data_IF_824609696744
#
_entry.id   IF_824609696744
#
_cell.length_a   1.000
_cell.length_b   1.000
_cell.length_c   1.000
_cell.angle_alpha   90.00
_cell.angle_beta   90.00
_cell.angle_gamma   90.00
#
_symmetry.space_group_name_H-M   'P 1'
#
loop_
_entity.id
_entity.type
_entity.pdbx_description
1 polymer ?
#
# COMPACT_ATOMS: atom_id res chain seq x y z
N UNK A 1 37.60 24.56 -15.56
CA UNK A 1 36.06 23.47 -15.30
C UNK A 1 35.79 24.15 -14.64
N UNK A 2 34.62 25.19 -14.17
CA UNK A 2 33.93 25.41 -13.17
C UNK A 2 33.01 25.94 -13.29
N UNK A 3 31.91 25.36 -14.28
CA UNK A 3 30.66 25.78 -14.82
C UNK A 3 29.26 24.72 -14.12
N UNK A 4 29.55 23.99 -12.57
CA UNK A 4 28.83 23.12 -12.58
C UNK A 4 28.17 23.69 -11.26
N UNK A 5 28.90 24.58 -10.59
CA UNK A 5 28.39 25.38 -8.87
C UNK A 5 26.79 25.95 -9.09
N UNK A 6 27.57 27.41 -9.91
CA UNK A 6 26.77 27.97 -11.13
C UNK A 6 24.85 28.49 -11.08
N UNK A 7 24.87 27.37 -12.00
CA UNK A 7 23.41 26.79 -12.07
C UNK A 7 23.02 25.90 -11.11
N UNK A 8 23.70 25.37 -10.24
CA UNK A 8 22.94 24.64 -9.26
C UNK A 8 22.20 25.50 -8.22
N UNK A 9 22.62 26.72 -7.38
CA UNK A 9 22.22 27.48 -7.09
C UNK A 9 21.45 28.44 -7.59
N UNK A 10 21.41 28.85 -8.54
CA UNK A 10 20.38 29.32 -9.15
C UNK A 10 19.36 28.40 -9.26
N UNK A 11 19.27 27.24 -9.39
CA UNK A 11 17.93 26.51 -10.22
C UNK A 11 17.18 26.48 -8.32
N UNK A 12 18.49 26.23 -7.13
CA UNK A 12 18.56 26.52 -5.47
C UNK A 12 16.90 27.73 -5.69
N UNK A 13 17.64 29.10 -5.50
CA UNK A 13 17.23 30.77 -5.84
C UNK A 13 15.55 30.05 -6.34
N UNK A 14 15.62 29.95 -7.71
CA UNK A 14 14.66 29.90 -8.28
C UNK A 14 13.38 28.69 -7.33
N UNK A 15 13.60 27.89 -6.79
CA UNK A 15 12.93 26.83 -6.34
C UNK A 15 12.61 27.80 -4.29
N UNK A 16 13.50 28.74 -3.88
CA UNK A 16 13.02 29.13 -3.26
C UNK A 16 11.94 30.23 -3.14
N UNK A 17 12.32 31.24 -4.52
CA UNK A 17 10.97 31.98 -4.94
C UNK A 17 9.73 31.32 -5.57
N UNK A 18 9.87 30.28 -6.03
CA UNK A 18 8.30 29.68 -6.03
C UNK A 18 8.04 29.40 -4.98
N UNK A 19 8.32 28.70 -4.14
CA UNK A 19 8.04 28.29 -3.11
C UNK A 19 7.43 29.18 -1.92
N UNK A 20 8.38 30.71 -2.41
CA UNK A 20 7.71 31.84 -1.76
C UNK A 20 6.27 32.77 -1.90
N UNK A 21 6.36 32.47 -3.54
CA UNK A 21 5.01 32.88 -3.70
C UNK A 21 4.01 31.88 -3.79
N UNK A 22 3.89 30.40 -3.98
CA UNK A 22 2.89 29.53 -3.17
C UNK A 22 2.41 29.84 -1.99
N UNK A 23 3.58 30.51 -0.90
CA UNK A 23 3.39 31.00 0.28
C UNK A 23 2.37 32.00 0.44
N UNK A 24 2.81 32.76 -0.62
CA UNK A 24 1.82 34.30 -0.36
C UNK A 24 0.43 33.84 -1.09
N UNK A 25 0.49 33.05 -2.00
CA UNK A 25 -1.25 32.59 -2.73
C UNK A 25 -1.77 31.71 -1.79
N UNK A 26 -1.45 31.06 -0.88
CA UNK A 26 -1.81 30.46 0.38
C UNK A 26 -2.26 31.55 1.30
N UNK A 27 -1.77 32.46 1.85
CA UNK A 27 -1.69 33.55 2.63
C UNK A 27 -3.55 34.01 2.39
N UNK A 28 -3.34 34.48 0.82
CA UNK A 28 -4.53 35.08 0.64
C UNK A 28 -5.75 34.51 -0.05
N UNK A 29 -5.80 33.33 -0.22
CA UNK A 29 -6.58 32.42 -0.04
C UNK A 29 -7.24 32.31 1.02
N UNK A 30 -6.40 31.86 2.26
CA UNK A 30 -7.22 31.92 3.58
C UNK A 30 -7.77 32.87 4.03
N UNK A 31 -7.17 34.11 3.79
CA UNK A 31 -7.79 35.47 4.18
C UNK A 31 -9.02 35.72 3.01
N UNK A 32 -9.56 35.34 1.87
CA UNK A 32 -10.68 35.25 0.68
C UNK A 32 -11.37 34.18 1.63
N UNK A 33 -11.23 32.86 2.53
CA UNK A 33 -12.09 31.93 2.73
C UNK A 33 -12.37 32.53 4.07
N UNK A 34 -11.36 33.12 4.64
CA UNK A 34 -11.80 33.80 6.08
C UNK A 34 -13.12 35.11 6.35
N UNK A 35 -12.73 35.65 4.70
CA UNK A 35 -13.71 36.87 5.06
C UNK A 35 -15.00 36.53 4.57
N UNK A 36 -15.00 35.25 3.64
CA UNK A 36 -16.44 35.00 3.23
C UNK A 36 -17.25 34.59 4.48
N UNK A 37 -16.44 33.51 5.14
CA UNK A 37 -17.07 32.85 6.26
C UNK A 37 -17.50 34.43 7.58
N UNK A 38 -16.89 35.24 7.22
CA UNK A 38 -17.05 36.69 8.36
C UNK A 38 -18.30 37.17 8.08
N UNK A 39 -18.36 37.41 6.70
CA UNK A 39 -19.85 37.87 5.40
C UNK A 39 -21.18 37.12 5.41
N UNK A 40 -20.74 35.41 5.61
CA UNK A 40 -21.88 34.71 6.15
C UNK A 40 -22.44 34.76 7.92
N UNK A 41 -21.48 35.27 8.83
CA UNK A 41 -21.95 35.06 10.02
C UNK A 41 -22.54 36.82 10.24
N UNK A 42 -22.24 37.72 9.35
CA UNK A 42 -22.70 39.37 9.26
C UNK A 42 -24.25 39.02 8.71
N UNK A 43 -24.45 38.28 8.09
CA UNK A 43 -25.53 38.29 7.24
C UNK A 43 -27.16 38.42 8.08
N UNK A 44 -27.53 37.79 9.42
CA UNK A 44 -28.40 37.66 10.49
C UNK A 44 -28.97 39.41 10.71
N UNK A 45 -28.61 40.34 10.11
CA UNK A 45 -29.68 41.80 10.78
C UNK A 45 -29.67 42.05 9.08
N UNK A 46 -29.61 41.01 7.99
CA UNK A 46 -30.35 42.11 6.78
C UNK A 46 -31.90 41.97 6.37
N UNK A 47 -32.40 42.71 5.51
CA UNK A 47 -33.80 42.31 5.41
C UNK A 47 -33.45 41.05 4.40
N UNK A 48 -35.19 40.70 4.43
CA UNK A 48 -35.34 39.24 3.72
C UNK A 48 -34.95 39.35 2.40
N UNK A 49 -35.38 40.28 1.34
CA UNK A 49 -35.17 40.18 0.37
C UNK A 49 -33.80 40.47 -0.37
N UNK A 50 -32.92 41.54 0.22
CA UNK A 50 -31.18 41.69 0.40
C UNK A 50 -30.28 40.60 1.16
N UNK A 51 -31.42 39.60 2.18
CA UNK A 51 -30.30 38.76 2.14
C UNK A 51 -30.58 37.56 1.32
N UNK A 52 -31.45 37.13 0.73
CA UNK A 52 -31.78 36.00 -0.43
C UNK A 52 -30.41 36.19 -1.44
N UNK A 53 -30.86 37.37 -1.59
CA UNK A 53 -29.52 38.03 -2.63
C UNK A 53 -28.05 38.00 -2.34
N UNK A 54 -27.90 38.37 -1.47
CA UNK A 54 -26.42 38.25 -0.98
C UNK A 54 -26.33 36.47 -0.50
N UNK A 55 -26.81 36.05 0.25
CA UNK A 55 -26.71 34.91 -0.04
C UNK A 55 -26.59 33.90 -0.97
N UNK A 56 -27.02 34.14 -1.98
CA UNK A 56 -26.57 33.32 -3.20
C UNK A 56 -25.22 34.14 -3.98
N UNK A 57 -25.11 35.23 -3.71
CA UNK A 57 -23.90 35.95 -4.24
C UNK A 57 -22.42 35.40 -3.57
N UNK A 58 -22.80 34.85 -2.07
CA UNK A 58 -21.70 34.44 -1.32
C UNK A 58 -21.65 32.56 -1.43
N UNK A 59 -22.63 32.32 -1.82
CA UNK A 59 -23.25 30.73 -2.09
C UNK A 59 -21.99 30.75 -3.93
N UNK A 60 -22.56 31.41 -4.56
CA UNK A 60 -21.79 31.82 -5.54
C UNK A 60 -20.07 31.59 -5.80
N UNK A 61 -19.83 32.45 -4.76
CA UNK A 61 -18.47 32.81 -4.49
C UNK A 61 -17.82 31.63 -3.96
N UNK A 62 -18.16 31.10 -2.79
CA UNK A 62 -17.87 29.85 -2.13
C UNK A 62 -17.64 28.71 -3.38
N UNK A 63 -18.37 28.43 -4.21
CA UNK A 63 -18.58 27.78 -5.08
C UNK A 63 -17.57 27.90 -5.85
N UNK A 64 -16.98 29.20 -6.52
CA UNK A 64 -15.57 29.02 -7.19
C UNK A 64 -14.51 29.24 -6.27
N UNK A 65 -14.48 29.17 -4.93
CA UNK A 65 -13.56 29.24 -4.25
C UNK A 65 -12.90 27.96 -4.22
N UNK A 66 -14.31 26.71 -3.75
CA UNK A 66 -14.13 25.73 -3.21
C UNK A 66 -13.80 24.65 -4.52
N UNK A 67 -14.51 25.09 -6.04
CA UNK A 67 -14.51 24.26 -7.34
C UNK A 67 -13.46 24.24 -7.83
N UNK A 68 -12.67 25.94 -7.41
CA UNK A 68 -11.43 26.13 -8.69
C UNK A 68 -10.30 26.12 -8.08
N UNK A 69 -9.21 26.83 -8.86
CA UNK A 69 -7.46 26.30 -8.37
C UNK A 69 -7.29 26.78 -6.91
N UNK A 70 -8.31 27.80 -6.20
CA UNK A 70 -8.13 28.57 -4.97
C UNK A 70 -8.01 26.92 -4.18
N UNK A 71 -9.11 26.03 -4.70
CA UNK A 71 -9.14 24.91 -3.59
C UNK A 71 -7.80 24.20 -2.98
N UNK A 72 -6.55 24.38 -3.55
CA UNK A 72 -5.41 24.29 -3.86
C UNK A 72 -4.86 24.47 -2.82
N UNK A 73 -4.98 25.97 -2.46
CA UNK A 73 -4.38 26.60 -1.57
C UNK A 73 -5.06 26.60 -0.17
N UNK A 74 -6.15 26.09 -0.36
CA UNK A 74 -6.75 26.22 1.00
C UNK A 74 -6.67 25.18 2.09
N UNK A 75 -6.95 25.11 3.31
CA UNK A 75 -6.59 23.76 4.30
C UNK A 75 -7.34 23.00 3.91
N UNK A 76 -7.15 21.98 3.17
CA UNK A 76 -7.91 20.56 3.23
C UNK A 76 -8.97 20.32 4.75
N UNK A 77 -10.58 20.16 5.08
CA UNK A 77 -11.17 19.81 5.79
C UNK A 77 -10.52 18.69 6.07
N UNK A 78 -10.30 18.23 7.34
CA UNK A 78 -9.76 17.22 7.99
C UNK A 78 -10.91 15.72 8.33
N UNK A 79 -10.70 14.43 7.93
CA UNK A 79 -11.30 13.26 7.59
C UNK A 79 -11.88 13.52 8.71
N UNK A 80 -13.21 13.12 8.81
CA UNK A 80 -14.28 12.44 10.24
C UNK A 80 -13.70 10.95 10.91
N UNK A 81 -13.55 11.00 12.12
CA UNK A 81 -13.11 10.52 13.39
C UNK A 81 -13.15 9.06 12.51
N UNK A 82 -14.36 8.68 11.80
CA UNK A 82 -14.40 7.14 11.47
C UNK A 82 -13.71 6.92 10.23
N UNK A 83 -13.19 7.46 9.15
CA UNK A 83 -12.12 7.72 7.74
C UNK A 83 -11.09 7.68 8.34
N UNK A 84 -10.69 9.00 8.96
CA UNK A 84 -9.36 8.40 10.18
C UNK A 84 -8.93 7.40 11.22
N UNK A 85 -9.60 6.71 10.83
CA UNK A 85 -9.26 4.63 11.88
C UNK A 85 -8.88 3.95 10.75
N UNK A 86 -9.67 4.09 9.60
CA UNK A 86 -9.05 3.45 8.29
C UNK A 86 -7.61 3.99 7.40
N UNK A 87 -7.78 5.13 7.35
CA UNK A 87 -6.81 6.11 6.63
C UNK A 87 -5.69 6.55 7.38
N UNK A 88 -6.03 7.23 9.00
CA UNK A 88 -4.91 7.28 9.72
C UNK A 88 -5.65 8.90 9.93
N UNK A 89 -4.09 9.94 9.84
CA UNK A 89 -4.57 11.35 10.28
C UNK A 89 -4.32 12.18 9.22
N UNK A 90 -4.41 11.48 7.89
CA UNK A 90 -4.19 12.10 6.53
C UNK A 90 -5.08 12.48 5.52
N UNK A 91 -5.47 13.48 4.80
CA UNK A 91 -6.77 13.47 4.11
C UNK A 91 -6.75 12.69 2.74
N UNK A 92 -8.24 13.07 2.31
CA UNK A 92 -7.99 11.81 1.15
C UNK A 92 -7.95 12.67 -0.20
N UNK A 93 -8.45 14.11 -0.13
CA UNK A 93 -8.32 14.99 -1.43
C UNK A 93 -6.58 15.56 -1.22
N UNK A 94 -5.96 15.59 -1.77
CA UNK A 94 -4.55 16.11 -1.51
C UNK A 94 -4.15 17.00 -2.82
N UNK A 95 -4.26 18.22 -2.68
CA UNK A 95 -3.81 18.96 -3.74
C UNK A 95 -2.29 19.28 -3.60
N UNK A 96 -1.66 19.62 -2.09
CA UNK A 96 -0.47 19.85 -2.06
C UNK A 96 0.46 18.85 -2.46
N UNK A 97 1.93 18.36 -2.89
CA UNK A 97 2.78 16.96 -2.95
C UNK A 97 3.14 16.98 -1.85
N UNK A 98 3.34 17.98 -1.14
CA UNK A 98 4.08 17.97 0.84
C UNK A 98 3.10 16.53 0.99
N UNK A 99 1.79 16.90 1.18
CA UNK A 99 0.64 16.05 2.07
C UNK A 99 0.62 15.22 1.44
N UNK A 100 0.57 14.78 -0.30
CA UNK A 100 0.78 13.77 -1.12
C UNK A 100 1.59 12.56 -0.12
N UNK A 101 3.24 13.17 -0.38
CA UNK A 101 4.00 12.44 0.23
C UNK A 101 3.78 12.00 1.86
N UNK A 102 3.18 12.81 2.83
CA UNK A 102 2.38 12.48 4.10
C UNK A 102 1.85 11.29 4.11
N UNK A 103 0.23 10.98 3.16
CA UNK A 103 -0.50 10.23 2.40
C UNK A 103 0.58 8.67 2.71
N UNK A 104 1.26 8.44 1.48
CA UNK A 104 2.20 7.60 1.18
C UNK A 104 3.63 7.35 2.33
N UNK A 105 3.42 8.05 3.34
CA UNK A 105 4.68 7.75 4.61
C UNK A 105 3.56 6.85 5.43
N UNK A 106 2.46 7.39 5.62
CA UNK A 106 1.58 7.23 6.50
C UNK A 106 0.86 5.71 5.98
N UNK A 107 1.04 5.27 5.00
CA UNK A 107 0.85 3.85 4.22
C UNK A 107 1.63 3.14 4.14
N UNK A 108 2.85 3.49 4.58
CA UNK A 108 3.92 2.77 4.42
C UNK A 108 4.37 2.57 5.92
N UNK A 109 4.00 2.92 6.68
CA UNK A 109 3.98 3.28 8.11
C UNK A 109 2.91 1.97 8.66
N UNK A 110 1.72 2.11 7.80
CA UNK A 110 0.58 1.23 8.28
C UNK A 110 1.30 -0.25 7.56
N UNK A 111 1.61 -0.16 6.67
CA UNK A 111 1.88 -1.87 6.05
C UNK A 111 3.71 -1.90 6.81
N UNK A 112 3.92 -1.48 7.26
CA UNK A 112 5.38 -1.75 7.95
C UNK A 112 4.52 -2.40 9.64
N UNK A 113 3.49 -1.66 10.46
CA UNK A 113 2.56 -2.23 11.35
C UNK A 113 2.07 -3.63 11.18
N UNK A 114 1.47 -3.76 9.92
CA UNK A 114 0.83 -4.85 9.42
C UNK A 114 1.97 -5.88 9.88
N UNK A 115 2.78 -5.57 8.83
CA UNK A 115 3.83 -6.80 8.76
C UNK A 115 4.19 -7.75 10.29
N UNK A 116 4.66 -6.44 11.40
CA UNK A 116 4.57 -6.92 12.62
C UNK A 116 3.53 -7.56 13.12
N UNK A 117 2.12 -7.19 12.90
CA UNK A 117 0.83 -7.97 13.57
C UNK A 117 0.76 -9.33 12.93
N UNK A 118 1.17 -9.57 11.11
CA UNK A 118 1.01 -10.75 10.78
C UNK A 118 1.98 -11.92 11.45
N UNK A 119 3.22 -11.52 12.30
CA UNK A 119 4.04 -12.27 13.17
C UNK A 119 3.33 -12.11 14.77
N UNK A 120 3.33 -11.18 15.09
CA UNK A 120 2.60 -11.16 16.88
C UNK A 120 1.35 -11.67 17.20
N UNK A 121 0.34 -11.19 16.39
CA UNK A 121 -1.18 -11.88 16.36
C UNK A 121 -0.95 -13.43 16.59
N UNK A 122 -1.15 -13.81 15.12
CA UNK A 122 -1.20 -15.02 15.03
C UNK A 122 -0.24 -16.64 16.02
N UNK A 123 1.26 -16.03 16.06
CA UNK A 123 2.07 -16.48 17.09
C UNK A 123 1.61 -16.78 18.31
N UNK A 124 0.83 -15.66 18.79
CA UNK A 124 0.27 -15.76 19.89
C UNK A 124 -0.82 -16.43 19.92
N UNK A 125 -1.66 -16.82 19.39
CA UNK A 125 -2.77 -17.34 19.04
C UNK A 125 -2.17 -19.22 19.29
N UNK A 126 -1.02 -19.26 18.41
CA UNK A 126 -0.61 -20.81 18.42
C UNK A 126 0.32 -20.98 19.65
N UNK A 127 0.74 -20.19 20.43
CA UNK A 127 1.34 -20.19 21.78
C UNK A 127 0.28 -20.40 22.38
N UNK A 128 -0.69 -19.59 23.06
CA UNK A 128 -1.73 -19.79 23.42
C UNK A 128 -2.52 -21.12 23.70
N UNK A 129 -2.74 -21.84 22.12
CA UNK A 129 -3.32 -22.88 21.52
C UNK A 129 -2.48 -24.23 22.35
N UNK A 130 -1.21 -23.95 22.54
CA UNK A 130 -0.27 -25.03 22.88
C UNK A 130 -0.35 -24.82 24.27
N UNK A 131 -0.14 -23.71 25.17
CA UNK A 131 -0.10 -23.32 26.20
C UNK A 131 -1.00 -23.48 27.21
N UNK A 132 -2.56 -22.93 26.91
CA UNK A 132 -3.74 -22.53 27.39
C UNK A 132 -4.71 -23.02 27.66
N UNK A 133 -4.92 -23.58 26.31
CA UNK A 133 -6.51 -24.38 25.51
C UNK A 133 -5.97 -25.69 24.94
N UNK A 134 -5.19 -26.65 25.56
CA UNK A 134 -4.86 -27.95 25.41
C UNK A 134 -5.18 -27.92 24.11
N UNK A 135 -4.64 -27.14 22.88
CA UNK A 135 -4.74 -27.67 21.75
C UNK A 135 -5.81 -27.19 20.97
N UNK A 136 -6.84 -26.35 21.90
CA UNK A 136 -8.11 -26.14 21.02
C UNK A 136 -8.00 -24.50 21.26
N UNK A 137 -8.33 -23.56 19.96
CA UNK A 137 -8.77 -22.43 20.04
C UNK A 137 -9.78 -21.99 20.33
N UNK A 138 -9.95 -20.52 21.35
CA UNK A 138 -11.51 -20.45 21.31
C UNK A 138 -12.43 -19.73 20.11
N UNK A 139 -13.63 -19.91 20.07
CA UNK A 139 -13.79 -19.37 18.53
C UNK A 139 -14.32 -17.33 18.78
N UNK A 140 -14.37 -17.32 20.00
CA UNK A 140 -13.89 -15.89 20.36
C UNK A 140 -12.76 -15.18 19.84
N UNK A 141 -11.71 -16.02 19.99
CA UNK A 141 -10.22 -15.95 20.20
C UNK A 141 -9.76 -15.43 18.22
N UNK A 142 -10.38 -16.44 17.26
CA UNK A 142 -10.35 -16.75 16.06
C UNK A 142 -11.47 -15.33 15.40
N UNK A 143 -12.56 -15.00 16.11
CA UNK A 143 -13.26 -13.80 15.58
C UNK A 143 -12.50 -12.56 15.89
N UNK A 144 -11.84 -12.51 16.89
CA UNK A 144 -11.05 -11.25 16.72
C UNK A 144 -9.78 -10.76 16.12
N UNK A 145 -9.54 -12.45 15.62
CA UNK A 145 -8.47 -12.17 14.56
C UNK A 145 -8.82 -12.01 13.43
N UNK A 146 -9.65 -13.17 13.04
CA UNK A 146 -10.84 -12.40 11.57
C UNK A 146 -11.18 -10.91 11.53
N UNK A 147 -12.03 -10.09 12.74
CA UNK A 147 -12.38 -8.92 12.80
C UNK A 147 -11.60 -8.18 12.70
N UNK A 148 -9.73 -8.30 12.78
CA UNK A 148 -8.76 -7.64 13.10
C UNK A 148 -8.23 -7.69 10.93
N UNK A 149 -8.32 -8.87 10.68
CA UNK A 149 -8.25 -9.11 9.43
C UNK A 149 -8.77 -8.26 8.44
N UNK A 150 -10.03 -8.48 8.88
CA UNK A 150 -11.67 -7.71 8.40
C UNK A 150 -10.81 -6.40 8.21
N UNK A 151 -10.75 -5.47 9.20
CA UNK A 151 -10.01 -4.17 9.51
C UNK A 151 -9.22 -3.56 8.94
N UNK A 152 -8.11 -4.73 8.83
CA UNK A 152 -6.76 -4.76 7.76
C UNK A 152 -6.84 -4.60 6.45
N UNK A 153 -7.67 -5.25 6.11
CA UNK A 153 -7.63 -5.30 4.90
C UNK A 153 -8.62 -4.21 3.98
N UNK A 154 -9.58 -4.01 4.60
CA UNK A 154 -10.59 -2.90 4.73
C UNK A 154 -9.48 -1.31 4.48
N UNK A 155 -8.52 -1.41 5.55
CA UNK A 155 -7.61 -0.59 5.57
C UNK A 155 -7.17 0.07 4.14
N UNK A 156 -6.11 -1.12 4.17
CA UNK A 156 -5.05 -1.59 3.34
C UNK A 156 -5.62 -1.06 1.57
N UNK A 157 -7.29 -1.70 0.99
CA UNK A 157 -7.67 -0.71 0.13
C UNK A 157 -7.83 0.29 -0.09
N UNK A 158 -8.27 1.02 0.98
CA UNK A 158 -9.06 2.01 1.20
C UNK A 158 -7.79 2.93 0.66
N UNK A 159 -6.62 2.86 1.53
CA UNK A 159 -5.16 3.49 1.65
C UNK A 159 -4.71 3.62 0.06
N UNK A 160 -4.44 2.26 -0.38
CA UNK A 160 -4.36 2.12 -1.74
C UNK A 160 -5.33 2.83 -2.75
N UNK A 161 -6.58 3.02 -2.87
CA UNK A 161 -7.54 3.49 -3.52
C UNK A 161 -6.81 5.03 -3.33
N UNK A 162 -6.74 5.90 -2.17
CA UNK A 162 -6.65 6.84 -2.22
C UNK A 162 -5.25 7.47 -2.57
N UNK A 163 -3.96 6.68 -2.75
CA UNK A 163 -2.77 6.30 -3.33
C UNK A 163 -2.64 6.79 -5.02
N UNK A 164 -3.67 5.86 -5.31
CA UNK A 164 -4.04 5.86 -6.61
C UNK A 164 -4.64 7.24 -7.14
N UNK A 165 -5.79 7.46 -6.69
CA UNK A 165 -6.18 8.95 -6.78
C UNK A 165 -5.49 9.92 -6.67
N UNK A 166 -4.35 9.87 -5.62
CA UNK A 166 -3.47 11.02 -5.61
C UNK A 166 -2.25 10.62 -6.65
N UNK A 167 -2.38 9.75 -7.59
CA UNK A 167 -1.62 9.74 -8.50
C UNK A 167 -0.06 8.98 -8.44
N UNK A 168 -0.16 7.65 -7.66
CA UNK A 168 0.65 6.87 -7.59
C UNK A 168 0.15 5.74 -8.26
N UNK A 169 1.14 5.01 -8.43
CA UNK A 169 0.93 3.91 -9.69
C UNK A 169 0.83 2.54 -9.17
N UNK A 170 -0.35 2.35 -9.50
CA UNK A 170 -0.55 0.74 -7.93
C UNK A 170 -0.98 -0.14 -9.22
N UNK A 171 -0.09 -1.51 -9.29
CA UNK A 171 -0.32 -2.40 -9.96
C UNK A 171 -2.37 -2.86 -9.22
N UNK A 172 -2.93 -3.09 -10.51
CA UNK A 172 -4.60 -3.67 -10.22
C UNK A 172 -4.77 -4.50 -9.09
N UNK A 173 -3.61 -5.55 -9.50
CA UNK A 173 -4.36 -6.95 -8.69
C UNK A 173 -3.90 -7.05 -6.74
N UNK A 174 -3.12 -5.66 -6.58
CA UNK A 174 -2.68 -5.88 -5.19
C UNK A 174 -3.85 -5.27 -4.86
N UNK A 175 -4.75 -3.72 -5.21
CA UNK A 175 -6.06 -3.79 -4.90
C UNK A 175 -6.85 -4.65 -4.69
N UNK A 176 -7.26 -5.39 -6.05
CA UNK A 176 -8.21 -6.76 -5.77
C UNK A 176 -7.82 -7.20 -5.06
N UNK A 177 -6.66 -8.26 -4.84
CA UNK A 177 -6.25 -9.70 -3.91
C UNK A 177 -6.72 -8.71 -2.56
N UNK A 178 -6.43 -7.63 -1.86
CA UNK A 178 -7.17 -6.69 -1.00
C UNK A 178 -8.58 -6.61 -0.59
N UNK A 179 -9.05 -6.69 -1.92
CA UNK A 179 -10.78 -6.93 -2.04
C UNK A 179 -11.16 -8.52 -1.70
N UNK A 180 -10.18 -9.52 -2.27
CA UNK A 180 -10.20 -10.77 -1.91
C UNK A 180 -10.42 -11.04 -0.25
N UNK A 181 -9.52 -10.40 0.01
CA UNK A 181 -8.92 -10.88 1.42
C UNK A 181 -10.47 -10.51 2.51
N UNK A 182 -10.67 -8.93 2.07
CA UNK A 182 -11.73 -8.31 2.91
C UNK A 182 -12.86 -9.60 2.65
N UNK A 183 -13.26 -10.12 1.19
CA UNK A 183 -13.76 -10.87 1.38
C UNK A 183 -13.93 -12.09 2.37
N UNK A 184 -12.73 -13.12 2.28
CA UNK A 184 -12.57 -13.82 3.25
C UNK A 184 -12.77 -13.37 4.23
N UNK A 185 -11.83 -12.72 5.01
CA UNK A 185 -12.33 -12.21 6.36
C UNK A 185 -13.82 -12.12 6.79
N UNK A 186 -14.56 -11.47 6.08
CA UNK A 186 -16.13 -11.58 6.09
C UNK A 186 -16.85 -12.61 6.40
N UNK A 187 -16.12 -13.77 5.30
CA UNK A 187 -17.02 -15.21 5.21
C UNK A 187 -16.49 -16.10 6.58
N UNK A 188 -14.99 -15.63 6.41
CA UNK A 188 -14.63 -16.85 7.98
C UNK A 188 -15.01 -15.80 9.42
N UNK A 189 -15.49 -14.58 9.06
CA UNK A 189 -16.60 -14.54 10.82
C UNK A 189 -17.90 -14.82 10.61
N UNK A 190 -18.45 -15.46 9.28
CA UNK A 190 -19.99 -16.21 10.20
C UNK A 190 -19.02 -17.56 10.27
N UNK A 191 -17.95 -17.86 9.97
CA UNK A 191 -17.89 -19.53 10.33
C UNK A 191 -18.12 -19.68 11.67
N UNK A 192 -18.94 -20.47 12.59
CA UNK A 192 -19.26 -20.88 13.60
C UNK A 192 -18.39 -22.26 13.82
N UNK A 193 -17.26 -22.17 14.82
CA UNK A 193 -16.36 -22.93 15.36
C UNK A 193 -17.24 -23.64 16.72
N UNK A 194 -17.93 -24.15 16.47
CA UNK A 194 -18.86 -25.12 17.46
C UNK A 194 -17.54 -25.86 18.17
N UNK A 195 -17.94 -25.86 19.40
CA UNK A 195 -17.08 -26.64 20.67
C UNK A 195 -17.19 -27.76 20.91
N UNK A 196 -16.82 -28.90 19.73
CA UNK A 196 -17.07 -29.76 19.59
C UNK A 196 -15.98 -31.01 20.37
N UNK A 197 -15.77 -32.13 20.86
CA UNK A 197 -14.94 -33.25 21.23
C UNK A 197 -13.84 -33.20 20.67
N UNK A 198 -13.83 -32.68 19.30
CA UNK A 198 -12.68 -32.78 18.54
C UNK A 198 -12.35 -32.30 17.77
N UNK A 199 -12.02 -31.10 18.50
CA UNK A 199 -12.01 -29.39 18.38
C UNK A 199 -10.26 -29.29 17.49
N UNK A 200 -9.17 -30.42 17.78
CA UNK A 200 -8.06 -29.74 17.84
C UNK A 200 -7.65 -30.19 16.11
N UNK A 201 -8.57 -32.19 15.67
CA UNK A 201 -8.43 -32.23 14.50
C UNK A 201 -9.15 -31.15 13.57
N UNK A 202 -10.55 -30.73 13.93
CA UNK A 202 -11.58 -29.81 13.05
C UNK A 202 -11.00 -28.39 12.47
N UNK A 203 -9.99 -27.79 13.60
CA UNK A 203 -9.44 -26.62 13.29
C UNK A 203 -7.88 -26.82 12.75
N UNK A 204 -7.85 -27.83 12.44
CA UNK A 204 -6.65 -27.91 10.81
C UNK A 204 -6.66 -26.97 9.95
N UNK A 205 -7.54 -27.10 9.68
CA UNK A 205 -7.55 -25.49 8.77
C UNK A 205 -7.11 -24.10 9.30
N UNK A 206 -7.56 -23.61 10.21
CA UNK A 206 -7.48 -22.43 11.10
C UNK A 206 -5.71 -22.50 11.12
N UNK A 207 -5.82 -23.52 11.74
CA UNK A 207 -4.21 -23.51 12.33
C UNK A 207 -2.89 -23.65 11.06
N UNK A 208 -3.19 -23.99 10.01
CA UNK A 208 -2.61 -23.83 8.68
C UNK A 208 -2.60 -22.41 8.15
N UNK A 209 -3.89 -21.45 8.62
CA UNK A 209 -3.59 -20.02 8.30
C UNK A 209 -3.38 -19.41 9.12
N UNK A 210 -2.73 -19.63 10.36
CA UNK A 210 -2.46 -19.34 11.27
C UNK A 210 -0.78 -19.36 11.04
N UNK A 211 -0.14 -20.49 10.88
CA UNK A 211 0.95 -20.79 10.02
C UNK A 211 1.55 -19.92 8.93
N UNK A 212 0.42 -20.03 8.09
CA UNK A 212 0.44 -19.19 6.77
C UNK A 212 0.79 -17.88 6.77
N UNK A 213 -0.10 -17.27 8.14
CA UNK A 213 -0.04 -15.85 8.01
C UNK A 213 1.49 -15.31 8.80
N UNK A 214 2.09 -16.08 9.90
CA UNK A 214 3.14 -16.02 10.32
C UNK A 214 4.18 -15.79 8.84
N UNK A 215 4.28 -17.05 8.07
CA UNK A 215 4.85 -16.56 6.65
C UNK A 215 5.01 -15.56 6.24
N UNK A 216 3.48 -14.96 5.98
CA UNK A 216 3.40 -13.87 5.31
C UNK A 216 3.66 -12.50 6.08
N UNK A 217 3.83 -12.90 6.94
CA UNK A 217 4.81 -11.43 8.02
C UNK A 217 5.86 -11.41 7.46
N UNK A 218 6.36 -12.72 8.13
CA UNK A 218 8.20 -12.65 7.14
C UNK A 218 8.10 -12.17 5.95
N UNK A 219 7.40 -12.24 4.85
CA UNK A 219 7.20 -12.17 3.16
C UNK A 219 7.14 -10.59 3.63
N UNK A 220 6.23 -10.26 3.57
CA UNK A 220 5.53 -8.61 4.34
C UNK A 220 7.05 -8.04 4.52
N UNK A 221 7.92 -8.22 5.80
CA UNK A 221 9.26 -7.09 6.34
C UNK A 221 10.04 -7.44 5.20
N UNK A 222 10.36 -8.64 4.63
CA UNK A 222 11.67 -8.85 3.52
C UNK A 222 11.09 -7.97 2.21
N UNK A 223 9.90 -7.86 1.99
CA UNK A 223 9.32 -7.41 0.57
C UNK A 223 9.60 -5.44 0.85
N UNK A 224 8.74 -5.58 2.15
CA UNK A 224 8.45 -3.87 2.55
C UNK A 224 10.45 -3.49 2.58
N UNK A 225 11.13 -3.75 2.78
CA UNK A 225 12.57 -3.67 3.04
C UNK A 225 13.37 -3.89 1.60
N UNK A 226 13.18 -4.25 1.14
CA UNK A 226 13.77 -4.76 -0.39
C UNK A 226 12.89 -3.28 -1.61
N UNK A 227 11.80 -3.66 -1.42
CA UNK A 227 10.61 -2.55 -2.16
C UNK A 227 11.28 -1.30 -1.74
N UNK A 228 11.17 -0.89 -0.58
CA UNK A 228 11.51 0.50 -0.05
C UNK A 228 13.10 0.76 -0.45
N UNK A 229 13.79 -0.13 -0.33
CA UNK A 229 15.15 0.75 -0.52
C UNK A 229 15.20 0.59 -2.12
N UNK A 230 14.79 -0.50 -2.61
CA UNK A 230 14.79 -0.15 -4.36
C UNK A 230 14.31 1.45 -4.53
N UNK A 231 12.67 1.53 -4.16
CA UNK A 231 11.95 2.80 -4.85
C UNK A 231 12.69 3.44 -4.50
N UNK A 232 13.60 4.36 -2.90
CA UNK A 232 14.29 5.51 -3.31
C UNK A 232 15.19 5.24 -3.96
N UNK A 233 16.14 4.59 -4.52
CA UNK A 233 17.09 4.79 -5.34
C UNK A 233 16.80 5.09 -6.64
N UNK A 234 15.39 4.26 -7.22
CA UNK A 234 15.07 5.31 -8.42
C UNK A 234 14.29 6.35 -8.33
N UNK A 235 14.28 6.71 -7.49
CA UNK A 235 13.68 7.98 -7.31
C UNK A 235 14.89 9.34 -7.38
N UNK A 236 15.89 8.51 -6.90
CA UNK A 236 17.42 9.28 -7.24
C UNK A 236 17.96 9.12 -8.12
N UNK A 237 17.78 7.84 -8.86
CA UNK A 237 18.27 8.23 -10.46
C UNK A 237 16.93 8.83 -11.13
N UNK A 238 15.76 9.19 -10.93
CA UNK A 238 14.55 10.33 -11.69
C UNK A 238 14.16 8.97 -12.82
N UNK A 239 13.73 7.83 -12.47
CA UNK A 239 13.58 6.43 -12.95
C UNK A 239 12.33 6.25 -12.38
N UNK A 240 11.96 6.81 -10.98
CA UNK A 240 10.91 6.45 -10.40
C UNK A 240 9.58 7.96 -9.92
N UNK A 241 8.41 8.18 -9.69
CA UNK A 241 7.94 8.96 -9.32
C UNK A 241 7.85 8.78 -7.82
N UNK A 242 8.02 10.34 -7.15
CA UNK A 242 7.76 10.59 -5.89
C UNK A 242 6.62 9.97 -4.98
N UNK A 243 5.58 9.94 -6.08
CA UNK A 243 4.22 9.15 -5.16
C UNK A 243 4.15 7.62 -5.53
N UNK A 244 5.19 7.50 -7.01
CA UNK A 244 5.17 5.51 -6.70
C UNK A 244 5.16 5.09 -4.86
N UNK A 245 4.03 4.37 -5.23
CA UNK A 245 4.59 2.97 -3.89
C UNK A 245 4.83 1.81 -4.60
N UNK A 246 5.71 1.06 -3.56
CA UNK A 246 6.28 -0.13 -4.03
C UNK A 246 5.40 -0.78 -4.72
N UNK A 247 5.54 -1.09 -5.91
CA UNK A 247 5.13 -2.28 -6.69
C UNK A 247 6.34 -2.82 -7.55
N UNK A 248 5.76 -3.99 -7.66
CA UNK A 248 7.40 -5.26 -7.69
C UNK A 248 7.52 -5.11 -9.26
N UNK A 249 8.99 -4.32 -9.42
CA UNK A 249 9.73 -4.34 -10.58
C UNK A 249 11.26 -3.59 -10.18
N UNK A 250 12.11 -3.97 -11.03
CA UNK A 250 13.57 -4.49 -11.20
C UNK A 250 14.78 -3.58 -11.12
N UNK A 251 15.98 -3.60 -10.26
CA UNK A 251 17.30 -3.09 -9.94
C UNK A 251 17.24 -3.40 -8.40
N UNK A 252 17.66 -4.21 -7.32
CA UNK A 252 18.07 -4.29 -6.48
C UNK A 252 19.29 -4.96 -6.59
N UNK A 253 19.96 -5.18 -5.42
CA UNK A 253 21.40 -5.85 -5.31
C UNK A 253 21.03 -7.57 -5.38
N UNK A 254 21.78 -8.53 -6.14
CA UNK A 254 21.87 -9.20 -6.21
C UNK A 254 21.68 -10.53 -5.80
N UNK A 255 22.02 -10.35 -4.13
CA UNK A 255 21.64 -10.93 -3.27
C UNK A 255 20.39 -11.21 -2.52
N UNK A 256 19.95 -9.97 -2.44
CA UNK A 256 18.10 -9.36 -1.52
C UNK A 256 17.24 -10.55 -2.24
N UNK A 257 17.22 -10.07 -3.52
CA UNK A 257 16.20 -11.37 -4.31
C UNK A 257 16.40 -12.76 -4.56
N UNK A 258 17.41 -12.93 -4.28
CA UNK A 258 17.46 -14.27 -4.64
C UNK A 258 16.77 -15.15 -2.87
N UNK A 259 16.88 -14.55 -2.06
CA UNK A 259 16.02 -14.70 -0.66
C UNK A 259 14.43 -14.14 -0.91
N UNK A 260 14.11 -13.51 -1.52
CA UNK A 260 12.67 -12.85 -1.61
C UNK A 260 12.13 -13.90 -2.53
N UNK A 261 12.35 -14.10 -3.59
CA UNK A 261 11.46 -15.08 -4.49
C UNK A 261 11.11 -16.35 -4.10
N UNK A 262 12.34 -17.30 -3.13
CA UNK A 262 11.69 -18.35 -2.73
C UNK A 262 10.86 -18.54 -1.73
N UNK A 263 10.82 -17.66 -1.04
CA UNK A 263 9.91 -17.09 -0.11
C UNK A 263 8.56 -16.92 -0.42
N UNK A 264 8.36 -15.97 -1.45
CA UNK A 264 7.08 -16.08 -2.28
C UNK A 264 6.65 -16.74 -2.84
N UNK A 265 7.52 -17.87 -3.73
CA UNK A 265 6.98 -19.04 -4.35
C UNK A 265 6.45 -20.11 -3.46
N UNK A 266 7.11 -20.33 -1.78
CA UNK A 266 6.70 -20.65 -0.59
C UNK A 266 5.53 -20.40 -0.28
N UNK A 267 5.24 -19.43 0.21
CA UNK A 267 4.44 -18.85 0.85
C UNK A 267 3.07 -19.07 -0.16
N UNK A 268 3.08 -18.42 -1.54
CA UNK A 268 2.03 -18.81 -2.38
C UNK A 268 1.83 -20.76 -2.51
N UNK A 269 2.25 -21.00 -2.96
CA UNK A 269 2.64 -22.62 -2.82
C UNK A 269 1.71 -23.11 -1.63
N UNK A 270 2.39 -22.48 -0.46
CA UNK A 270 1.53 -23.11 0.76
C UNK A 270 0.03 -22.59 0.88
N UNK A 271 -0.32 -21.43 0.43
CA UNK A 271 -1.56 -21.08 0.24
C UNK A 271 -2.91 -21.34 -0.28
N UNK A 272 -1.99 -22.13 -1.48
CA UNK A 272 -2.72 -22.98 -2.74
C UNK A 272 -3.19 -24.44 -2.00
N UNK A 273 -2.28 -25.01 -1.63
CA UNK A 273 -2.41 -26.15 -0.79
C UNK A 273 -3.32 -25.84 0.38
N UNK A 274 -3.45 -24.85 1.01
CA UNK A 274 -4.73 -24.79 2.72
C UNK A 274 -5.76 -24.52 1.79
N UNK A 275 -6.12 -24.07 0.97
CA UNK A 275 -7.18 -23.72 0.07
C UNK A 275 -7.43 -24.85 -0.54
N UNK A 276 -6.89 -25.50 -1.31
CA UNK A 276 -7.21 -26.82 -1.61
C UNK A 276 -7.41 -28.28 -0.79
N UNK A 277 -6.51 -27.75 0.14
CA UNK A 277 -7.12 -28.90 1.61
C UNK A 277 -8.46 -28.35 2.12
N UNK A 278 -9.01 -27.51 2.38
CA UNK A 278 -10.87 -26.99 3.17
C UNK A 278 -11.04 -27.36 1.21
N UNK A 279 -10.81 -27.21 0.24
CA UNK A 279 -11.79 -27.97 -0.40
C UNK A 279 -12.24 -29.29 -0.49
N UNK A 280 -11.13 -29.63 -0.32
CA UNK A 280 -10.92 -31.56 -0.03
C UNK A 280 -11.94 -32.02 0.94
N UNK A 281 -11.94 -31.05 2.11
CA UNK A 281 -12.47 -31.34 3.35
C UNK A 281 -13.85 -31.28 3.47
N UNK A 282 -14.24 -29.89 2.54
CA UNK A 282 -15.60 -29.76 2.22
C UNK A 282 -16.14 -31.27 1.16
N UNK A 283 -15.61 -31.41 0.11
CA UNK A 283 -16.00 -32.66 -0.55
C UNK A 283 -15.73 -34.00 0.15
N UNK A 284 -14.87 -34.09 0.90
CA UNK A 284 -15.43 -35.54 0.98
C UNK A 284 -16.78 -35.71 2.58
N UNK A 285 -17.07 -34.24 2.53
CA UNK A 285 -18.23 -34.01 3.94
C UNK A 285 -17.80 -33.96 4.93
N UNK A 286 -16.49 -34.19 5.56
CA UNK A 286 -16.24 -33.75 6.79
C UNK A 286 -16.74 -32.17 7.55
N UNK A 287 -16.74 -31.42 6.75
CA UNK A 287 -17.73 -30.39 6.71
C UNK A 287 -18.10 -29.65 5.76
N UNK A 288 -19.71 -29.75 6.00
CA UNK A 288 -20.55 -29.03 5.02
C UNK A 288 -21.09 -27.72 5.10
N UNK A 289 -19.93 -26.97 5.60
CA UNK A 289 -20.71 -25.41 5.43
C UNK A 289 -19.83 -24.71 4.67
N UNK A 290 -20.76 -23.78 4.00
CA UNK A 290 -19.96 -23.33 2.63
C UNK A 290 -19.14 -22.55 2.94
N UNK A 291 -19.06 -21.69 3.87
CA UNK A 291 -17.83 -20.77 4.13
C UNK A 291 -16.50 -21.61 4.25
N UNK A 292 -16.40 -22.63 4.12
CA UNK A 292 -14.97 -23.69 3.91
C UNK A 292 -14.71 -23.55 2.34
N UNK A 293 -15.98 -23.96 1.20
CA UNK A 293 -15.67 -23.58 0.09
C UNK A 293 -15.31 -22.50 -0.42
N UNK A 294 -16.08 -21.14 -0.05
CA UNK A 294 -15.52 -20.08 -0.64
C UNK A 294 -14.47 -19.92 -0.05
N UNK A 295 -14.20 -19.67 1.12
CA UNK A 295 -12.37 -19.43 1.70
C UNK A 295 -11.29 -20.17 1.18
N UNK A 296 -11.87 -21.65 0.26
CA UNK A 296 -10.76 -22.70 -0.13
C UNK A 296 -10.69 -22.13 -1.35
N UNK A 297 -12.18 -21.39 -2.18
CA UNK A 297 -11.28 -20.77 -3.74
C UNK A 297 -10.75 -19.70 -3.43
N UNK A 298 -11.02 -19.10 -2.43
CA UNK A 298 -10.64 -17.41 -2.29
C UNK A 298 -9.25 -18.33 -2.28
N UNK A 299 -8.82 -18.32 -1.18
CA UNK A 299 -7.01 -18.91 -1.05
C UNK A 299 -6.56 -19.40 -2.19
N UNK A 300 -7.16 -20.00 -3.09
CA UNK A 300 -6.58 -20.53 -4.86
C UNK A 300 -6.51 -19.43 -5.42
N UNK A 301 -7.47 -18.60 -5.49
CA UNK A 301 -7.46 -17.55 -7.01
C UNK A 301 -6.30 -16.50 -6.22
N UNK A 302 -6.55 -16.44 -4.89
CA UNK A 302 -5.21 -15.48 -4.79
C UNK A 302 -4.12 -16.03 -4.61
N UNK A 303 -3.70 -17.10 -4.89
CA UNK A 303 -2.60 -17.79 -4.55
C UNK A 303 -1.75 -17.64 -6.30
N UNK A 304 -2.80 -18.32 -6.98
CA UNK A 304 -2.64 -18.11 -8.40
C UNK A 304 -2.75 -16.54 -9.32
N UNK A 305 -3.02 -15.90 -8.66
CA UNK A 305 -3.01 -14.37 -9.22
C UNK A 305 -1.26 -13.89 -8.62
N UNK A 306 -1.39 -14.19 -7.17
CA UNK A 306 0.12 -13.51 -6.41
C UNK A 306 1.42 -14.24 -7.12
N UNK A 307 0.99 -15.64 -7.84
CA UNK A 307 1.85 -16.52 -8.25
C UNK A 307 2.20 -15.82 -9.75
N UNK A 308 1.01 -15.62 -10.58
CA UNK A 308 0.82 -15.29 -11.97
C UNK A 308 1.71 -13.50 -11.86
N UNK A 309 1.76 -12.83 -10.82
CA UNK A 309 2.00 -11.40 -10.79
C UNK A 309 3.51 -11.74 -10.18
N UNK A 310 3.93 -12.49 -9.44
CA UNK A 310 5.57 -13.07 -9.71
C UNK A 310 5.94 -13.08 -10.76
N UNK A 311 5.65 -14.32 -11.18
CA UNK A 311 6.23 -14.67 -12.56
C UNK A 311 6.27 -13.65 -13.65
N UNK A 312 5.50 -12.96 -14.06
CA UNK A 312 5.39 -12.07 -14.83
C UNK A 312 6.63 -10.83 -14.00
N UNK A 313 6.75 -10.78 -13.07
CA UNK A 313 7.59 -9.59 -12.32
C UNK A 313 9.05 -10.35 -12.66
N UNK A 314 9.02 -11.55 -13.11
CA UNK A 314 10.93 -12.24 -12.74
C UNK A 314 10.73 -12.48 -14.65
N UNK A 315 10.22 -12.77 -15.21
CA UNK A 315 10.01 -12.66 -16.58
C UNK A 315 10.19 -11.40 -17.11
N UNK A 316 9.45 -10.30 -16.98
CA UNK A 316 10.05 -8.73 -17.03
C UNK A 316 11.51 -8.59 -16.42
N UNK A 317 12.51 -8.70 -15.69
CA UNK A 317 13.23 -8.93 -15.28
C UNK A 317 14.65 -9.67 -16.16
N UNK A 318 14.26 -10.50 -16.47
CA UNK A 318 15.25 -11.94 -17.27
C UNK A 318 14.76 -11.28 -18.66
N UNK A 319 13.80 -10.43 -19.22
CA UNK A 319 14.11 -10.04 -20.51
C UNK A 319 14.69 -8.86 -20.74
N UNK A 320 14.69 -7.70 -19.58
CA UNK A 320 15.88 -7.05 -19.93
C UNK A 320 17.21 -7.17 -19.39
N UNK A 321 17.62 -8.04 -18.67
CA UNK A 321 19.10 -8.69 -18.31
C UNK A 321 19.44 -9.62 -19.50
N UNK A 322 18.68 -9.63 -20.19
CA UNK A 322 18.60 -10.64 -21.48
C UNK A 322 19.22 -9.62 -23.27
N UNK A 323 18.20 -8.50 -22.99
CA UNK A 323 18.40 -7.34 -23.79
C UNK A 323 19.22 -6.15 -23.55
N UNK A 324 19.98 -6.30 -22.36
CA UNK A 324 20.96 -5.47 -21.71
C UNK A 324 22.59 -6.28 -22.24
N UNK A 325 22.58 -7.65 -21.89
CA UNK A 325 23.67 -8.56 -22.33
C UNK A 325 23.29 -8.57 -23.83
N UNK A 326 22.45 -8.58 -24.80
CA UNK A 326 22.59 -8.18 -26.24
C UNK A 326 23.70 -6.86 -26.27
N UNK A 327 23.31 -5.69 -25.85
CA UNK A 327 23.69 -4.71 -26.38
C UNK A 327 25.11 -4.59 -25.70
N UNK A 328 25.71 -5.36 -24.99
CA UNK A 328 27.22 -4.76 -24.84
C UNK A 328 27.59 -4.95 -26.15
N UNK A 329 28.54 -4.26 -26.39
CA UNK A 329 29.25 -4.52 -27.88
C UNK A 329 30.62 -5.43 -27.08
N UNK A 330 31.01 -6.47 -27.95
CA UNK A 330 31.98 -7.47 -27.77
C UNK A 330 33.01 -6.90 -27.60
N UNK A 331 33.80 -6.67 -26.50
CA UNK A 331 35.40 -6.01 -26.17
C UNK A 331 36.07 -6.89 -26.59
N UNK A 332 36.36 -7.27 -28.25
CA UNK A 332 37.62 -7.50 -28.56
C UNK A 332 38.75 -7.62 -27.57
N UNK A 333 39.01 -8.90 -27.02
CA UNK A 333 40.81 -8.82 -26.28
C UNK A 333 41.74 -8.96 -27.13
N UNK A 334 41.88 -7.75 -27.86
CA UNK A 334 42.69 -7.68 -29.14
C UNK A 334 43.51 -6.74 -29.79
N UNK A 335 43.66 -5.44 -29.15
CA UNK A 335 44.55 -4.67 -29.42
C UNK A 335 45.25 -3.58 -28.33
N UNK A 336 46.41 -4.15 -28.19
CA UNK A 336 46.73 -3.15 -27.04
C UNK A 336 48.22 -3.69 -26.08
N UNK A 337 49.25 -3.38 -27.45
CA UNK A 337 50.87 -3.99 -26.86
C UNK A 337 51.20 -3.93 -28.37
N UNK A 338 51.87 -3.08 -28.88
CA UNK A 338 53.15 -3.08 -29.88
C UNK A 338 52.65 -1.26 -30.05
N UNK A 339 53.65 -0.78 -29.35
CA UNK A 339 54.51 0.66 -30.05
C UNK A 339 54.83 1.64 -28.56
N UNK A 340 56.17 1.25 -28.05
CA UNK A 340 57.27 1.99 -27.35
C UNK A 340 57.99 1.23 -27.31
N UNK A 341 58.87 0.96 -28.00
CA UNK A 341 60.42 0.85 -27.52
C UNK A 341 61.54 1.54 -28.34
N UNK A 342 62.38 2.39 -27.93
CA UNK A 342 63.89 3.19 -27.90
C UNK A 342 63.67 4.68 -28.68
N UNK A 343 63.17 5.79 -27.50
CA UNK A 343 64.40 6.40 -28.42
C UNK A 343 65.39 6.77 -27.08
N UNK A 344 66.27 6.64 -27.26
CA UNK A 344 67.82 7.21 -26.71
C UNK A 344 67.95 8.00 -28.16
#
# INVERSE_FOLDING_TARGET
MDGGGDGAQGLEEQAAAAAEAARALRRRAVALDADVRRLQGSLAPLDPATLDKVEEELERARAAILDGDVAAFLPSKGNGKFLKKFVGPVNVRVARKEEKLKVKDEYNNYRDRAAYMFLLFPSTLLLLRWWVWDGCLPALAVQVYQAWLLFLYTSFALRENVLLVNGSDIRPWWIYHHYLAMLMALVSLTWEIKGQPDCSSKQRGVQLFLRWAIMQGIAMHLQNRYQRQRLRTRIALGKAKRMDVVAGETAGVEGQLLLLYPVLFVLQGFEAYVGVLLLQTAWHGLTSEWQVIVCGILLVVMAVGNFVNTVETLALKLRFKAKMKRTRPRQDPGQGGANRLHQN
#
